data_IF_240096664714
#
_entry.id   IF_240096664714
#
_cell.length_a   1.000
_cell.length_b   1.000
_cell.length_c   1.000
_cell.angle_alpha   90.00
_cell.angle_beta   90.00
_cell.angle_gamma   90.00
#
_symmetry.space_group_name_H-M   'P 1'
#
loop_
_entity.id
_entity.type
_entity.pdbx_description
1 polymer ?
#
# COMPACT_ATOMS: atom_id res chain seq x y z
N UNK A 1 40.44 9.48 -4.18
CA UNK A 1 39.74 8.26 -3.79
C UNK A 1 38.13 8.57 -4.43
N UNK A 2 37.62 7.87 -5.66
CA UNK A 2 36.82 8.28 -6.29
C UNK A 2 35.45 7.40 -5.84
N UNK A 3 34.64 7.82 -5.01
CA UNK A 3 32.98 7.47 -4.65
C UNK A 3 32.47 7.11 -6.07
N UNK A 4 32.43 6.58 -6.95
CA UNK A 4 30.80 6.62 -8.15
C UNK A 4 30.05 5.54 -7.29
N UNK A 5 28.78 6.69 -6.42
CA UNK A 5 27.91 6.37 -6.45
C UNK A 5 27.17 6.21 -7.56
N UNK A 6 27.31 5.12 -8.66
CA UNK A 6 25.76 4.57 -9.55
C UNK A 6 24.90 3.60 -9.37
N UNK A 7 23.78 3.73 -8.70
CA UNK A 7 22.72 3.09 -8.60
C UNK A 7 21.90 3.93 -9.03
N UNK A 8 21.80 3.94 -10.44
CA UNK A 8 20.12 4.24 -11.22
C UNK A 8 19.67 3.19 -11.60
N UNK A 9 18.59 3.13 -10.53
CA UNK A 9 17.66 1.90 -10.75
C UNK A 9 16.69 2.56 -11.77
N UNK A 10 17.43 1.73 -12.78
CA UNK A 10 16.03 2.29 -14.18
C UNK A 10 14.74 2.07 -14.06
N UNK A 11 14.15 3.11 -14.37
CA UNK A 11 12.42 2.82 -13.95
C UNK A 11 11.82 2.54 -15.30
N UNK A 12 11.82 1.50 -14.96
CA UNK A 12 11.37 0.52 -16.48
C UNK A 12 9.48 0.72 -16.07
N UNK A 13 9.38 1.55 -17.10
CA UNK A 13 7.73 1.59 -16.84
C UNK A 13 6.78 0.23 -17.30
N UNK A 14 6.57 -0.45 -16.26
CA UNK A 14 6.51 -2.31 -16.27
C UNK A 14 4.81 -2.37 -16.99
N UNK A 15 4.01 -1.07 -16.18
CA UNK A 15 2.15 -1.51 -16.48
C UNK A 15 1.80 -0.56 -16.16
N UNK A 16 2.28 0.88 -16.37
CA UNK A 16 1.15 1.71 -16.64
C UNK A 16 0.25 2.14 -17.18
N UNK A 17 0.28 1.48 -18.85
CA UNK A 17 -1.04 1.91 -19.61
C UNK A 17 -1.65 0.25 -19.27
N UNK A 18 -1.67 -0.50 -18.30
CA UNK A 18 -2.22 -1.27 -17.76
C UNK A 18 -2.91 -1.54 -16.42
N UNK A 19 -2.34 -0.68 -16.02
CA UNK A 19 -3.50 -0.14 -14.98
C UNK A 19 -4.28 0.62 -15.18
N UNK A 20 -5.81 0.03 -14.52
CA UNK A 20 -6.98 0.18 -14.61
C UNK A 20 -7.88 1.11 -13.79
N UNK A 21 -7.37 0.55 -12.83
CA UNK A 21 -7.51 2.30 -11.54
C UNK A 21 -6.79 1.83 -10.37
N UNK A 22 -6.24 2.57 -9.44
CA UNK A 22 -5.52 2.96 -8.31
C UNK A 22 -6.61 3.27 -6.87
N UNK A 23 -7.24 2.94 -5.97
CA UNK A 23 -7.64 3.40 -5.02
C UNK A 23 -7.43 3.24 -3.28
N UNK A 24 -7.60 3.60 -2.93
CA UNK A 24 -7.50 3.01 -1.03
C UNK A 24 -8.83 3.83 -0.37
N UNK A 25 -8.65 3.20 0.93
CA UNK A 25 -9.97 3.12 1.44
C UNK A 25 -9.01 3.28 3.26
N UNK A 26 -9.51 4.41 3.80
CA UNK A 26 -9.06 4.22 5.53
C UNK A 26 -10.02 3.67 6.61
N UNK A 27 -9.41 3.37 7.40
CA UNK A 27 -9.97 2.76 8.28
C UNK A 27 -9.70 2.74 9.98
N UNK A 28 -10.74 3.05 10.41
CA UNK A 28 -10.31 2.94 12.19
C UNK A 28 -11.30 2.01 12.85
N UNK A 29 -10.68 0.96 13.38
CA UNK A 29 -11.55 0.06 14.38
C UNK A 29 -12.65 1.22 15.60
N UNK A 30 -13.79 0.29 15.34
CA UNK A 30 -14.60 1.09 16.23
C UNK A 30 -14.83 1.25 18.07
N UNK A 31 -13.89 0.53 18.50
CA UNK A 31 -13.50 0.06 19.50
C UNK A 31 -11.54 0.74 19.85
N UNK A 32 -11.68 1.37 21.43
CA UNK A 32 -10.44 1.90 21.76
C UNK A 32 -9.15 0.97 21.73
N UNK A 33 -8.29 0.91 20.91
CA UNK A 33 -7.05 0.30 21.28
C UNK A 33 -6.98 -0.72 19.89
N UNK A 34 -8.55 -0.80 18.89
CA UNK A 34 -8.50 -2.06 17.84
C UNK A 34 -7.48 -1.58 16.37
N UNK A 35 -7.16 -0.42 16.86
CA UNK A 35 -6.30 0.34 15.31
C UNK A 35 -6.66 0.94 14.72
N UNK A 36 -5.85 1.07 13.15
CA UNK A 36 -6.68 1.60 12.22
C UNK A 36 -5.57 1.41 10.46
N UNK A 37 -6.27 1.58 9.95
CA UNK A 37 -5.27 1.52 9.03
C UNK A 37 -5.69 1.77 7.49
N UNK A 38 -5.07 1.32 6.39
CA UNK A 38 -5.18 1.77 4.85
C UNK A 38 -5.88 0.43 3.99
N UNK A 39 -6.18 0.22 3.39
CA UNK A 39 -6.64 -1.13 2.46
C UNK A 39 -6.65 -0.35 0.79
N UNK A 40 -4.99 -0.60 0.15
CA UNK A 40 -4.77 -0.26 -1.00
C UNK A 40 -4.83 -1.27 -1.97
N UNK A 41 -6.02 -0.73 -2.74
CA UNK A 41 -6.38 -1.84 -4.33
C UNK A 41 -5.78 -1.48 -5.65
N UNK A 42 -4.98 -2.17 -6.15
CA UNK A 42 -4.91 -2.03 -7.80
C UNK A 42 -5.30 -3.24 -8.35
N UNK A 43 -5.98 -2.09 -9.78
CA UNK A 43 -6.84 -2.84 -10.69
C UNK A 43 -6.00 -2.81 -11.79
N UNK A 44 -6.12 -3.93 -12.70
CA UNK A 44 -4.70 -3.79 -14.23
C UNK A 44 -5.81 -4.28 -15.21
N UNK A 45 -5.84 -3.62 -16.69
CA UNK A 45 -6.61 -3.92 -17.63
C UNK A 45 -6.16 -5.47 -17.88
N UNK A 46 -5.59 -6.38 -18.22
CA UNK A 46 -4.84 -7.38 -18.62
C UNK A 46 -3.89 -7.88 -17.70
N UNK A 47 -3.84 -9.39 -17.32
CA UNK A 47 -2.94 -9.99 -16.54
C UNK A 47 -1.39 -9.78 -16.63
N UNK A 48 -0.84 -9.76 -16.06
CA UNK A 48 0.85 -9.74 -15.80
C UNK A 48 1.34 -10.43 -16.69
N UNK A 49 2.15 -10.12 -17.65
CA UNK A 49 3.34 -11.39 -17.91
C UNK A 49 3.76 -11.90 -17.34
N UNK A 50 3.78 -13.83 -17.70
CA UNK A 50 4.19 -14.53 -17.09
C UNK A 50 5.78 -14.61 -16.05
N UNK A 51 6.35 -13.68 -16.26
CA UNK A 51 8.07 -13.13 -15.92
C UNK A 51 7.78 -11.99 -15.33
N UNK A 52 6.80 -11.43 -14.71
CA UNK A 52 6.64 -9.78 -14.10
C UNK A 52 5.70 -10.52 -12.71
N UNK A 53 6.45 -10.24 -11.33
CA UNK A 53 5.28 -10.40 -10.29
C UNK A 53 5.37 -8.89 -9.73
N UNK A 54 4.22 -8.52 -9.44
CA UNK A 54 3.73 -7.27 -8.73
C UNK A 54 3.90 -7.34 -7.15
N UNK A 55 4.79 -6.99 -6.51
CA UNK A 55 5.47 -7.75 -5.03
C UNK A 55 4.58 -6.45 -4.05
N UNK A 56 5.02 -5.20 -4.04
CA UNK A 56 4.61 -4.56 -3.15
C UNK A 56 4.27 -2.87 -3.40
N UNK A 57 3.40 -2.27 -2.83
CA UNK A 57 3.35 -0.87 -2.97
C UNK A 57 4.04 -0.22 -1.80
N UNK A 58 4.87 1.47 -2.16
CA UNK A 58 4.97 1.93 -1.35
C UNK A 58 4.23 3.14 -1.28
N UNK A 59 2.93 3.66 -0.56
CA UNK A 59 1.86 4.40 -0.61
C UNK A 59 1.83 5.38 1.03
N UNK A 60 2.14 6.27 1.06
CA UNK A 60 1.75 6.99 2.69
C UNK A 60 2.91 6.92 3.50
N UNK A 61 4.46 6.66 2.78
CA UNK A 61 5.47 6.24 3.90
C UNK A 61 5.52 5.00 4.28
N UNK A 62 4.76 4.14 3.94
CA UNK A 62 4.48 2.64 4.25
C UNK A 62 5.27 1.91 3.26
N UNK A 63 5.59 0.32 3.16
CA UNK A 63 6.22 -0.50 2.22
C UNK A 63 4.97 -2.02 2.59
N UNK A 64 4.25 -2.06 1.96
CA UNK A 64 3.77 -3.38 1.86
C UNK A 64 3.62 -4.14 0.80
N UNK A 65 3.34 -5.57 1.03
CA UNK A 65 3.29 -6.45 -0.06
C UNK A 65 1.91 -6.63 -0.17
N UNK A 66 1.95 -6.81 -1.51
CA UNK A 66 0.52 -7.34 -2.40
C UNK A 66 0.18 -8.60 -2.21
N UNK A 67 -1.50 -8.68 -1.59
CA UNK A 67 -2.05 -9.78 -1.55
C UNK A 67 -2.70 -9.89 -3.34
N UNK A 68 -2.89 -11.00 -4.29
CA UNK A 68 -3.15 -11.49 -5.26
C UNK A 68 -4.82 -11.94 -4.83
N UNK A 69 -5.80 -11.27 -5.15
CA UNK A 69 -7.37 -11.62 -5.19
C UNK A 69 -7.38 -12.46 -6.38
N UNK A 70 -6.85 -11.99 -7.38
CA UNK A 70 -7.05 -12.59 -8.86
C UNK A 70 -6.15 -12.03 -9.71
N UNK A 71 -6.05 -12.72 -11.10
CA UNK A 71 -5.20 -12.00 -12.20
C UNK A 71 -4.71 -10.66 -12.53
N UNK A 72 -6.23 -9.82 -11.92
CA UNK A 72 -6.28 -8.53 -12.46
C UNK A 72 -6.58 -7.46 -10.89
N UNK A 73 -7.12 -8.20 -9.59
CA UNK A 73 -7.21 -7.42 -8.51
C UNK A 73 -6.30 -7.76 -7.32
N UNK A 74 -5.68 -6.81 -7.10
CA UNK A 74 -4.72 -6.73 -6.04
C UNK A 74 -4.93 -6.20 -4.60
N UNK A 75 -4.64 -6.13 -3.58
CA UNK A 75 -4.85 -5.51 -2.40
C UNK A 75 -3.46 -5.63 -1.40
N UNK A 76 -2.85 -4.48 -0.91
CA UNK A 76 -2.18 -4.26 0.46
C UNK A 76 -2.88 -3.65 1.71
N UNK A 77 -2.55 -4.15 2.75
CA UNK A 77 -2.99 -4.13 3.86
C UNK A 77 -1.98 -3.13 5.01
N UNK A 78 -2.49 -1.50 5.42
CA UNK A 78 -1.02 -0.93 5.71
C UNK A 78 -1.90 -0.44 6.80
N UNK A 79 -0.77 -1.15 8.23
CA UNK A 79 -1.39 -1.17 9.29
C UNK A 79 -0.48 0.30 9.73
N UNK A 80 -1.52 1.31 9.92
CA UNK A 80 -0.98 2.77 11.01
C UNK A 80 -0.82 2.79 12.48
N UNK A 81 -0.66 3.42 12.75
CA UNK A 81 -0.49 4.00 14.59
C UNK A 81 -1.53 4.73 14.96
N UNK A 82 -2.94 5.25 14.17
CA UNK A 82 -3.62 5.60 14.57
C UNK A 82 -5.03 4.70 15.79
N UNK A 83 -5.30 4.86 16.52
CA UNK A 83 -6.37 4.45 17.47
C UNK A 83 -5.75 2.83 18.10
N UNK A 84 -4.42 3.11 17.77
CA UNK A 84 -3.96 2.01 19.32
C UNK A 84 -3.35 2.89 20.65
N UNK A 85 -4.13 1.68 21.46
CA UNK A 85 -3.36 2.27 22.61
C UNK A 85 -2.86 1.44 23.56
N UNK A 86 -1.49 1.33 24.45
CA UNK A 86 -1.30 0.89 25.64
C UNK A 86 -1.96 0.96 26.64
N UNK A 87 -2.24 -0.43 27.24
CA UNK A 87 -3.20 0.21 28.73
C UNK A 87 -1.46 -0.52 29.70
N UNK A 88 -1.88 0.11 31.24
CA UNK A 88 -0.41 -0.26 32.21
C UNK A 88 -0.51 -2.16 32.03
N UNK A 89 1.00 -2.35 32.36
CA UNK A 89 0.82 -3.86 31.83
C UNK A 89 0.51 -4.69 30.60
N UNK A 90 0.60 -3.90 29.75
CA UNK A 90 -0.08 -4.25 28.27
C UNK A 90 1.68 -4.44 27.35
N UNK A 91 2.39 -5.33 27.37
CA UNK A 91 3.67 -6.10 26.93
C UNK A 91 3.15 -5.87 25.31
N UNK A 92 2.07 -5.52 24.55
CA UNK A 92 2.33 -5.50 23.17
C UNK A 92 2.52 -4.62 22.25
N UNK A 93 3.24 -4.80 21.45
CA UNK A 93 3.57 -3.73 20.59
C UNK A 93 2.83 -3.30 19.89
N UNK A 94 2.83 -1.88 19.83
CA UNK A 94 2.30 -0.69 18.49
C UNK A 94 2.79 -1.74 17.34
N UNK A 95 1.47 -2.17 16.97
CA UNK A 95 2.31 -2.96 14.89
C UNK A 95 1.68 -2.13 14.19
N UNK A 96 2.87 -1.50 13.45
CA UNK A 96 2.50 -0.73 12.44
C UNK A 96 3.23 -1.42 10.85
N UNK A 97 2.65 -1.42 9.60
CA UNK A 97 3.66 -1.38 9.06
C UNK A 97 4.61 -1.06 8.62
N UNK A 98 5.93 -1.66 8.35
CA UNK A 98 7.08 -1.28 7.93
C UNK A 98 7.01 -0.06 7.11
N UNK A 99 8.08 1.21 7.43
CA UNK A 99 8.07 2.43 7.49
C UNK A 99 9.14 2.71 6.48
N UNK A 100 8.71 3.43 5.31
CA UNK A 100 9.94 3.43 3.66
C UNK A 100 9.95 5.11 3.95
N UNK A 101 11.18 5.75 3.15
CA UNK A 101 11.73 7.03 4.14
C UNK A 101 10.90 7.91 2.60
N UNK A 102 10.64 7.24 1.40
CA UNK A 102 10.59 8.34 0.25
C UNK A 102 9.71 9.47 0.48
N UNK A 103 9.20 10.30 -0.05
CA UNK A 103 8.59 11.04 -0.05
C UNK A 103 7.35 11.32 -1.01
N UNK A 104 6.36 11.36 -1.09
CA UNK A 104 5.46 11.13 -2.13
C UNK A 104 4.07 12.11 -1.88
N UNK A 105 3.47 12.49 -3.40
CA UNK A 105 2.13 13.60 -2.66
C UNK A 105 1.16 12.58 -2.13
N UNK A 106 0.09 12.73 -1.44
CA UNK A 106 -1.38 12.21 -1.03
C UNK A 106 -1.57 11.27 -2.11
N UNK A 107 -1.48 11.56 -3.09
CA UNK A 107 -2.62 10.63 -4.25
C UNK A 107 -1.60 9.86 -4.95
N UNK A 108 -0.36 9.70 -4.68
CA UNK A 108 0.90 9.19 -5.14
C UNK A 108 1.39 7.69 -4.28
N UNK A 109 1.38 6.44 -5.32
CA UNK A 109 2.05 5.59 -5.26
C UNK A 109 2.99 5.18 -6.08
N UNK A 110 4.65 4.04 -5.40
CA UNK A 110 5.07 3.58 -6.19
C UNK A 110 4.61 1.95 -5.80
N UNK A 111 4.61 1.51 -7.18
CA UNK A 111 4.57 -0.32 -7.50
C UNK A 111 6.09 -0.53 -7.10
N UNK A 112 6.46 -2.01 -7.03
CA UNK A 112 7.83 -2.28 -6.55
C UNK A 112 7.30 -4.16 -7.16
N UNK A 113 8.11 -3.83 -8.43
CA UNK A 113 7.74 -5.25 -9.45
C UNK A 113 8.80 -5.81 -9.63
N UNK A 114 8.62 -7.75 -9.79
CA UNK A 114 10.10 -8.27 -9.63
C UNK A 114 9.97 -8.69 -11.38
N UNK A 115 10.48 -8.41 -12.37
CA UNK A 115 11.18 -8.95 -13.65
C UNK A 115 12.46 -9.57 -13.47
N UNK A 116 11.97 -10.94 -14.05
CA UNK A 116 13.17 -11.87 -14.56
C UNK A 116 14.36 -11.71 -13.14
N UNK A 117 13.80 -11.75 -11.72
CA UNK A 117 14.48 -11.96 -10.96
C UNK A 117 15.35 -10.26 -10.27
N UNK A 118 14.48 -9.18 -10.99
CA UNK A 118 15.25 -7.99 -10.73
C UNK A 118 14.09 -7.35 -10.47
N UNK A 119 14.72 -6.37 -9.47
CA UNK A 119 13.56 -5.03 -8.74
C UNK A 119 13.63 -3.88 -9.65
N UNK A 120 12.24 -3.80 -9.86
CA UNK A 120 11.76 -2.08 -10.60
C UNK A 120 10.78 -1.77 -9.87
N UNK A 121 10.77 -0.42 -9.90
CA UNK A 121 9.93 0.83 -9.03
C UNK A 121 9.17 1.68 -10.29
N UNK A 122 8.07 1.73 -10.19
CA UNK A 122 7.35 2.43 -11.07
C UNK A 122 6.16 3.46 -10.16
N UNK A 123 6.21 4.88 -10.24
CA UNK A 123 5.68 5.70 -9.60
C UNK A 123 4.16 5.88 -10.21
N UNK A 124 3.12 5.98 -9.64
CA UNK A 124 2.15 6.34 -10.00
C UNK A 124 0.98 7.57 -9.53
N UNK A 125 0.39 8.02 -10.16
CA UNK A 125 -0.41 9.17 -9.62
C UNK A 125 -1.91 8.71 -9.79
N UNK A 126 -2.66 10.02 -9.27
CA UNK A 126 -4.24 9.93 -8.96
C UNK A 126 -4.98 8.43 -8.19
N UNK A 127 -3.77 8.12 -7.43
CA UNK A 127 -4.65 7.14 -6.19
C UNK A 127 -6.10 7.57 -5.88
N UNK A 128 -6.62 7.17 -6.09
CA UNK A 128 -8.27 7.70 -5.79
C UNK A 128 -8.59 7.46 -4.20
N UNK A 129 -9.35 7.90 -3.08
CA UNK A 129 -9.76 7.60 -2.34
C UNK A 129 -11.14 7.72 -2.56
N UNK A 130 -11.36 6.11 -1.80
CA UNK A 130 -12.95 5.42 -1.58
C UNK A 130 -13.94 6.14 -0.51
N UNK A 131 -14.72 6.33 -0.59
CA UNK A 131 -15.23 7.38 0.46
C UNK A 131 -15.26 5.94 1.92
N UNK A 132 -14.31 6.34 2.77
CA UNK A 132 -14.79 5.43 3.92
C UNK A 132 -15.80 4.91 4.68
N UNK A 133 -15.92 3.56 5.20
CA UNK A 133 -16.99 2.83 5.29
C UNK A 133 -16.58 2.75 6.87
N UNK A 134 -17.14 3.74 7.91
CA UNK A 134 -17.55 3.84 9.25
C UNK A 134 -18.27 2.61 9.80
N UNK A 135 -17.39 1.84 10.82
CA UNK A 135 -17.72 0.52 10.97
C UNK A 135 -17.69 0.81 12.38
N UNK A 136 -18.45 0.29 13.08
CA UNK A 136 -20.26 -0.33 12.83
C UNK A 136 -21.13 0.95 12.15
N UNK A 137 -21.73 1.07 11.72
CA UNK A 137 -22.85 1.89 10.95
C UNK A 137 -23.50 2.39 12.13
N UNK A 138 -23.69 2.99 12.89
CA UNK A 138 -24.56 3.44 14.05
C UNK A 138 -26.08 2.93 14.49
N UNK A 139 -25.75 1.87 15.08
CA UNK A 139 -27.58 1.54 15.01
C UNK A 139 -28.18 2.29 14.92
N UNK A 140 -29.53 2.83 14.31
CA UNK A 140 -30.87 3.21 14.47
C UNK A 140 -31.18 3.32 15.64
N UNK A 141 -31.22 4.58 16.62
CA UNK A 141 -31.98 4.93 17.76
C UNK A 141 -33.40 4.75 17.68
N UNK A 142 -34.01 3.25 18.08
CA UNK A 142 -35.62 3.64 17.78
C UNK A 142 -35.62 4.19 19.49
#
# INVERSE_FOLDING_TARGET
MSVTLISCHSTEIIAQDNIQSASYETWVAGVRGGGSGINFYLELKSELPSNVELKKVIFRGYEVPFEKHDNLHFQAMIKTSGNQQKFEGDDSQIITSPKNALTLAEDEAVLVFLKNGKEYQQKISNVKEKPGLEYPSARPKF
#
